data_IF_387730455155
#
_entry.id   IF_387730455155
#
_cell.length_a   1.000
_cell.length_b   1.000
_cell.length_c   1.000
_cell.angle_alpha   90.00
_cell.angle_beta   90.00
_cell.angle_gamma   90.00
#
_symmetry.space_group_name_H-M   'P 1'
#
loop_
_entity.id
_entity.type
_entity.pdbx_description
1 polymer ?
#
# COMPACT_ATOMS: atom_id res chain seq x y z
N UNK A 1 3.47 16.30 0.90
CA UNK A 1 3.85 14.96 2.47
C UNK A 1 4.03 13.30 1.95
N UNK A 2 5.16 13.24 2.55
CA UNK A 2 5.41 12.03 2.55
C UNK A 2 4.54 11.16 3.90
N UNK A 3 4.25 9.97 3.17
CA UNK A 3 3.92 9.09 4.36
C UNK A 3 3.76 7.39 4.09
N UNK A 4 4.18 6.75 5.06
CA UNK A 4 4.27 5.54 4.74
C UNK A 4 3.29 4.23 6.04
N UNK A 5 2.71 3.52 5.24
CA UNK A 5 2.04 2.82 5.77
C UNK A 5 2.47 1.35 5.84
N UNK A 6 2.99 1.20 7.14
CA UNK A 6 3.51 -0.42 7.49
C UNK A 6 2.54 -1.42 7.28
N UNK A 7 2.74 -2.53 6.85
CA UNK A 7 2.18 -3.45 7.22
C UNK A 7 2.47 -4.71 7.56
N UNK A 8 1.86 -5.38 8.91
CA UNK A 8 1.88 -5.83 10.17
C UNK A 8 1.08 -7.06 9.98
N UNK A 9 1.71 -8.10 10.53
CA UNK A 9 0.17 -9.13 10.71
C UNK A 9 -0.34 -9.04 11.86
N UNK A 10 0.57 -8.84 12.86
CA UNK A 10 -0.29 -8.28 14.46
C UNK A 10 -0.05 -6.59 14.55
N UNK A 11 -0.67 -6.12 14.89
CA UNK A 11 -0.73 -4.96 15.14
C UNK A 11 -0.45 -4.58 16.35
N UNK A 12 -0.37 -5.08 17.76
CA UNK A 12 -0.57 -5.39 18.97
C UNK A 12 0.74 -5.54 19.13
N UNK A 13 2.08 -6.89 18.62
CA UNK A 13 3.29 -7.72 18.69
C UNK A 13 3.74 -6.66 17.86
N UNK A 14 3.62 -5.79 16.89
CA UNK A 14 4.35 -5.72 15.19
C UNK A 14 4.40 -6.46 15.41
N UNK A 15 4.09 -7.53 14.65
CA UNK A 15 5.05 -8.82 14.27
C UNK A 15 4.91 -8.55 12.48
N UNK A 16 5.92 -8.19 11.87
CA UNK A 16 6.12 -8.03 10.56
C UNK A 16 5.12 -9.03 9.53
N UNK A 17 5.10 -8.67 8.61
CA UNK A 17 4.61 -9.64 7.48
C UNK A 17 5.78 -10.32 6.73
N UNK A 18 5.90 -11.76 7.12
CA UNK A 18 6.64 -12.72 5.74
C UNK A 18 6.04 -13.57 4.44
N UNK A 19 6.40 -12.93 3.33
CA UNK A 19 5.80 -13.21 2.35
C UNK A 19 6.97 -14.32 1.16
N UNK A 20 7.23 -15.42 0.83
CA UNK A 20 7.62 -16.15 -0.37
C UNK A 20 7.73 -15.10 -1.05
N UNK A 21 6.78 -14.11 -2.08
CA UNK A 21 6.55 -13.27 -2.77
C UNK A 21 7.42 -11.87 -2.30
N UNK A 22 8.18 -11.36 -3.47
CA UNK A 22 8.39 -9.67 -2.74
C UNK A 22 7.02 -8.91 -2.44
N UNK A 23 7.15 -8.82 -1.33
CA UNK A 23 6.32 -7.49 -0.91
C UNK A 23 5.86 -5.74 -1.85
N UNK A 24 6.75 -5.96 -2.25
CA UNK A 24 6.58 -4.56 -3.51
C UNK A 24 6.20 -5.38 -4.79
N UNK A 25 6.34 -6.17 -5.46
CA UNK A 25 5.50 -7.08 -6.32
C UNK A 25 4.12 -7.67 -5.84
N UNK A 26 3.79 -7.72 -4.78
CA UNK A 26 2.14 -8.01 -4.75
C UNK A 26 1.55 -6.73 -4.51
N UNK A 27 2.08 -5.71 -4.36
CA UNK A 27 1.54 -3.66 -4.15
C UNK A 27 1.29 -3.10 -5.25
N UNK A 28 2.42 -3.16 -6.00
CA UNK A 28 2.77 -2.85 -7.19
C UNK A 28 1.67 -3.34 -8.15
N UNK A 29 1.43 -4.45 -8.03
CA UNK A 29 0.44 -5.41 -9.28
C UNK A 29 -0.87 -5.16 -8.70
N UNK A 30 -1.40 -5.21 -7.53
CA UNK A 30 -2.62 -4.67 -7.09
C UNK A 30 -3.30 -3.10 -7.12
N UNK A 31 -1.84 -2.38 -6.96
CA UNK A 31 -2.34 -1.15 -7.26
C UNK A 31 -2.21 -0.64 -8.67
N UNK A 32 -1.58 -0.97 -9.33
CA UNK A 32 -1.14 -1.19 -11.02
C UNK A 32 -2.89 -1.59 -11.61
N UNK A 33 -3.51 -2.43 -11.04
CA UNK A 33 -4.87 -3.05 -11.33
C UNK A 33 -6.26 -2.19 -11.08
N UNK A 34 -5.54 -1.33 -9.51
CA UNK A 34 -6.25 -0.11 -9.00
C UNK A 34 -6.59 1.04 -9.81
N UNK A 35 -5.31 1.18 -11.05
CA UNK A 35 -5.08 2.73 -11.50
C UNK A 35 -3.84 3.68 -10.80
N UNK A 36 -3.55 2.95 -9.80
CA UNK A 36 -2.33 3.88 -9.18
C UNK A 36 -1.17 3.04 -9.16
N UNK A 37 0.15 3.68 -9.13
CA UNK A 37 1.41 3.45 -8.61
C UNK A 37 1.75 3.74 -6.74
N UNK A 38 2.25 2.32 -6.34
CA UNK A 38 2.84 2.20 -5.28
C UNK A 38 3.66 1.73 -5.32
N UNK A 39 4.43 1.65 -4.43
CA UNK A 39 5.90 1.21 -3.75
C UNK A 39 6.42 0.70 -2.22
N UNK A 40 6.86 0.03 -2.26
CA UNK A 40 6.75 -0.15 -0.67
C UNK A 40 8.55 0.13 -0.23
N UNK A 41 8.64 -0.05 0.54
CA UNK A 41 10.08 -0.07 1.10
C UNK A 41 10.38 -1.01 2.43
N UNK A 42 10.53 -2.11 2.38
CA UNK A 42 10.25 -3.70 3.24
C UNK A 42 8.68 -3.96 2.85
N UNK A 43 8.37 -3.99 4.24
CA UNK A 43 6.70 -3.97 4.72
C UNK A 43 5.84 -2.72 4.49
N UNK A 44 7.15 -1.21 3.92
CA UNK A 44 5.95 -0.15 4.41
C UNK A 44 5.59 0.46 2.81
N UNK A 45 3.93 0.24 3.10
CA UNK A 45 3.46 0.95 1.79
C UNK A 45 3.86 2.28 1.62
N UNK A 46 4.20 3.46 0.53
CA UNK A 46 5.12 4.30 0.80
C UNK A 46 3.89 5.67 -0.65
N UNK A 47 3.49 6.59 -0.21
CA UNK A 47 2.68 7.97 -0.72
C UNK A 47 3.34 8.81 -0.76
N UNK A 48 3.77 9.09 -1.71
CA UNK A 48 4.53 9.92 -2.45
C UNK A 48 3.67 10.88 -3.34
N UNK A 49 3.11 11.73 -3.62
CA UNK A 49 2.31 12.40 -4.01
C UNK A 49 2.60 13.64 -4.41
N UNK A 50 2.74 13.75 -6.10
CA UNK A 50 2.88 15.09 -6.66
C UNK A 50 2.62 16.60 -5.76
N UNK A 51 3.46 17.84 -5.63
CA UNK A 51 3.70 18.48 -4.60
C UNK A 51 2.12 19.42 -5.38
N UNK A 52 2.00 19.17 -6.96
CA UNK A 52 0.98 19.83 -7.26
C UNK A 52 -0.38 19.26 -7.55
N UNK A 53 -0.59 17.58 -6.68
CA UNK A 53 -1.95 17.15 -6.57
C UNK A 53 -3.07 17.84 -6.57
N UNK A 54 -4.17 17.66 -6.92
CA UNK A 54 -5.27 18.58 -6.56
C UNK A 54 -5.85 17.65 -5.34
N UNK A 55 -6.94 18.30 -4.95
CA UNK A 55 -7.44 17.37 -3.86
C UNK A 55 -8.26 16.57 -4.38
N UNK A 56 -9.07 15.75 -5.29
CA UNK A 56 -9.46 15.25 -5.65
C UNK A 56 -8.69 14.11 -6.57
N UNK A 57 -7.69 14.38 -6.89
CA UNK A 57 -6.89 12.99 -7.18
C UNK A 57 -6.45 12.42 -5.91
N UNK A 58 -5.79 13.84 -4.72
CA UNK A 58 -5.64 13.15 -3.71
C UNK A 58 -6.59 11.77 -2.87
N UNK A 59 -7.49 12.47 -3.24
CA UNK A 59 -8.90 11.97 -2.29
C UNK A 59 -8.62 9.71 -3.14
N UNK A 60 -8.78 10.54 -4.51
CA UNK A 60 -8.35 9.41 -5.35
C UNK A 60 -7.68 8.34 -4.87
N UNK A 61 -6.27 9.05 -4.95
CA UNK A 61 -5.23 8.21 -4.59
C UNK A 61 -5.11 7.26 -3.50
N UNK A 62 -6.10 8.32 -2.24
CA UNK A 62 -5.97 7.46 -0.93
C UNK A 62 -7.05 6.57 -1.10
N UNK A 63 -7.91 6.60 -1.70
CA UNK A 63 -9.18 5.49 -1.54
C UNK A 63 -8.47 4.24 -2.20
N UNK A 64 -8.02 4.46 -3.53
CA UNK A 64 -7.30 3.52 -3.99
C UNK A 64 -6.20 2.36 -3.59
N UNK A 65 -5.65 3.78 -2.66
CA UNK A 65 -4.57 2.86 -1.66
C UNK A 65 -5.39 1.95 -0.44
N UNK A 66 -6.56 2.16 0.35
CA UNK A 66 -7.14 1.53 1.27
C UNK A 66 -7.95 0.04 0.14
N UNK A 67 -8.57 0.82 -0.86
CA UNK A 67 -8.55 -0.58 -1.54
C UNK A 67 -7.96 -1.60 -2.24
N UNK A 68 -6.37 -0.97 -2.16
CA UNK A 68 -5.61 -1.64 -2.94
C UNK A 68 -5.15 -2.92 -1.68
N UNK A 69 -4.67 -2.30 -0.30
CA UNK A 69 -4.40 -2.78 1.14
C UNK A 69 -5.30 -3.96 1.48
N UNK A 70 -7.11 -3.75 1.31
CA UNK A 70 -8.06 -4.50 1.53
C UNK A 70 -8.12 -5.72 0.64
N UNK A 71 -7.74 -5.56 -0.90
CA UNK A 71 -7.70 -6.56 -1.55
C UNK A 71 -6.35 -7.70 -1.32
N UNK A 72 -5.25 -7.06 -1.03
CA UNK A 72 -4.52 -7.51 -0.80
C UNK A 72 -4.43 -8.60 0.78
N UNK A 73 -5.05 -7.84 1.91
CA UNK A 73 -5.16 -8.24 3.34
C UNK A 73 -6.06 -10.02 2.58
N UNK A 74 -7.48 -9.57 2.22
CA UNK A 74 -8.15 -10.84 1.55
C UNK A 74 -7.80 -11.57 0.76
N UNK A 75 -6.22 -11.53 -0.47
CA UNK A 75 -6.33 -12.17 -0.89
C UNK A 75 -4.85 -12.87 -0.33
N UNK A 76 -3.91 -12.73 0.65
CA UNK A 76 -3.10 -12.92 1.33
C UNK A 76 -2.75 -13.11 2.89
N UNK A 77 -3.73 -13.38 3.28
CA UNK A 77 -4.22 -13.06 4.94
C UNK A 77 -2.94 -12.74 5.68
N UNK A 78 -3.22 -11.11 5.15
CA UNK A 78 -1.97 -10.38 6.02
C UNK A 78 -2.79 -9.77 7.46
#
# INVERSE_FOLDING_TARGET
MLMGIELVKNKKKKIPISTKISINKIVFEMAKSNGIYLRTLGNIVMLVPPLAISSNELEFLIDRTILTIKKIHKKYDF
#
